data_IF_692788627960
#
_entry.id   IF_692788627960
#
_cell.length_a   1.000
_cell.length_b   1.000
_cell.length_c   1.000
_cell.angle_alpha   90.00
_cell.angle_beta   90.00
_cell.angle_gamma   90.00
#
_symmetry.space_group_name_H-M   'P 1'
#
loop_
_entity.id
_entity.type
_entity.pdbx_description
1 polymer ?
#
# COMPACT_ATOMS: atom_id res chain seq x y z
N UNK A 1 -23.10 -46.80 -3.18
CA UNK A 1 -23.21 -45.96 -2.47
C UNK A 1 -22.20 -45.11 -3.25
N UNK A 2 -21.96 -44.20 -3.95
CA UNK A 2 -21.37 -43.32 -4.75
C UNK A 2 -20.52 -42.81 -3.59
N UNK A 3 -19.36 -42.38 -3.06
CA UNK A 3 -18.30 -41.92 -2.46
C UNK A 3 -18.76 -40.12 -3.01
N UNK A 4 -19.43 -39.55 -1.80
CA UNK A 4 -19.70 -38.05 -1.89
C UNK A 4 -17.84 -37.60 -1.85
N UNK A 5 -17.34 -37.19 -2.66
CA UNK A 5 -15.90 -36.47 -2.89
C UNK A 5 -16.06 -35.00 -2.34
N UNK A 6 -16.08 -34.80 -1.23
CA UNK A 6 -16.09 -33.28 -0.52
C UNK A 6 -15.24 -32.97 -1.40
N UNK A 7 -15.25 -31.69 -2.64
CA UNK A 7 -14.23 -31.05 -2.64
C UNK A 7 -13.80 -30.05 -1.33
N UNK A 8 -12.00 -30.19 -1.19
CA UNK A 8 -11.30 -29.85 -0.05
C UNK A 8 -11.43 -28.37 -0.05
N UNK A 9 -11.72 -27.70 1.31
CA UNK A 9 -12.08 -26.78 2.03
C UNK A 9 -11.57 -25.76 1.37
N UNK A 10 -11.33 -24.51 0.47
CA UNK A 10 -10.51 -23.76 0.30
C UNK A 10 -9.44 -23.12 1.23
N UNK A 11 -8.00 -23.13 0.80
CA UNK A 11 -7.00 -23.35 1.62
C UNK A 11 -6.97 -21.35 1.97
N UNK A 12 -6.67 -21.07 2.90
CA UNK A 12 -6.64 -19.49 3.12
C UNK A 12 -5.18 -19.33 2.61
N UNK A 13 -4.87 -18.34 1.49
CA UNK A 13 -3.65 -17.66 1.42
C UNK A 13 -3.00 -16.87 1.87
N UNK A 14 -1.49 -16.17 2.08
CA UNK A 14 -1.56 -15.19 2.64
C UNK A 14 -1.79 -13.63 2.25
N UNK A 15 -1.80 -12.84 3.45
CA UNK A 15 -2.42 -11.84 3.06
C UNK A 15 -4.19 -11.70 2.76
N UNK A 16 -4.72 -12.83 2.52
CA UNK A 16 -6.38 -13.50 1.99
C UNK A 16 -6.27 -13.49 0.75
N UNK A 17 -5.25 -13.52 -0.21
CA UNK A 17 -5.22 -13.53 -2.00
C UNK A 17 -5.75 -14.38 -2.92
N UNK A 18 -6.86 -13.92 -3.85
CA UNK A 18 -7.83 -14.81 -4.35
C UNK A 18 -6.86 -15.98 -4.89
N UNK A 19 -5.51 -16.04 -5.26
CA UNK A 19 -4.30 -17.26 -5.33
C UNK A 19 -3.52 -17.48 -4.95
N UNK A 20 -2.86 -18.31 -4.56
CA UNK A 20 -1.66 -19.10 -3.87
C UNK A 20 -0.38 -18.05 -4.71
N UNK A 21 0.47 -17.40 -3.96
CA UNK A 21 1.75 -16.84 -4.68
C UNK A 21 2.29 -18.01 -5.34
N UNK A 22 3.53 -18.11 -6.37
CA UNK A 22 4.41 -18.97 -6.67
C UNK A 22 5.27 -19.25 -5.74
N UNK A 23 6.07 -19.78 -5.52
CA UNK A 23 7.14 -20.40 -4.64
C UNK A 23 8.41 -19.27 -5.07
N UNK A 24 9.52 -18.77 -3.56
CA UNK A 24 10.24 -17.52 -4.35
C UNK A 24 10.33 -16.24 -3.98
N UNK A 25 8.45 -16.42 -3.63
CA UNK A 25 8.02 -14.83 -3.65
C UNK A 25 7.50 -14.69 -2.72
N UNK A 26 7.27 -12.90 -2.68
CA UNK A 26 6.82 -12.75 -0.67
C UNK A 26 5.35 -11.99 -1.67
N UNK A 27 4.14 -12.43 -0.65
CA UNK A 27 3.05 -11.77 -0.68
C UNK A 27 2.67 -10.53 -0.25
N UNK A 28 2.55 -9.48 -0.44
CA UNK A 28 1.87 -8.61 -0.74
C UNK A 28 0.49 -8.07 -0.66
N UNK A 29 -0.57 -7.11 0.40
CA UNK A 29 -1.92 -6.34 -0.06
C UNK A 29 -1.74 -5.54 0.48
N UNK A 30 -2.13 -3.93 -0.20
CA UNK A 30 -2.59 -3.02 -0.10
C UNK A 30 -3.86 -2.55 0.11
N UNK A 31 -4.40 -1.80 0.71
CA UNK A 31 -5.94 -1.43 0.88
C UNK A 31 -6.00 0.52 1.24
N UNK A 32 -6.49 0.70 0.46
CA UNK A 32 -6.67 2.25 0.80
C UNK A 32 -7.83 2.20 2.12
N UNK A 33 -8.10 3.47 2.69
CA UNK A 33 -8.72 3.42 3.53
C UNK A 33 -10.68 4.06 2.61
N UNK A 34 -11.47 3.85 3.04
CA UNK A 34 -12.75 3.93 2.73
C UNK A 34 -13.10 5.03 3.68
N UNK A 35 -14.02 6.19 2.97
CA UNK A 35 -14.38 7.55 4.09
C UNK A 35 -13.67 7.38 5.42
N UNK A 36 -14.25 7.31 6.73
CA UNK A 36 -13.29 7.44 7.69
C UNK A 36 -13.40 6.19 8.90
N UNK A 37 -14.25 5.27 8.09
CA UNK A 37 -14.91 4.06 9.03
C UNK A 37 -14.27 2.79 8.49
N UNK A 38 -13.75 3.18 7.52
CA UNK A 38 -13.22 1.34 6.93
C UNK A 38 -11.19 1.85 6.82
N UNK A 39 -10.60 1.92 7.55
CA UNK A 39 -9.06 2.24 7.66
C UNK A 39 -8.26 1.56 6.67
N UNK A 40 -7.17 2.30 6.30
CA UNK A 40 -6.10 1.64 5.35
C UNK A 40 -5.57 0.06 5.73
N UNK A 41 -5.11 -0.42 5.25
CA UNK A 41 -4.29 -1.78 5.45
C UNK A 41 -3.04 -1.78 4.87
N UNK A 42 -2.21 -2.59 5.53
CA UNK A 42 -0.90 -2.92 4.14
C UNK A 42 -0.50 -4.07 5.03
N UNK A 43 -0.45 -5.65 4.25
CA UNK A 43 -0.64 -6.75 4.43
C UNK A 43 0.85 -7.16 4.09
N UNK A 44 1.90 -7.93 4.48
CA UNK A 44 2.97 -8.29 3.85
C UNK A 44 3.57 -9.69 4.66
N UNK A 45 3.28 -10.76 3.63
CA UNK A 45 3.84 -11.99 4.10
C UNK A 45 2.71 -12.89 4.85
N UNK A 46 1.58 -12.49 4.93
CA UNK A 46 0.34 -12.76 5.85
C UNK A 46 0.48 -11.92 7.41
N UNK A 47 1.54 -11.13 7.70
CA UNK A 47 1.53 -9.95 8.81
C UNK A 47 0.49 -8.75 8.36
N UNK A 48 0.18 -8.30 9.16
CA UNK A 48 -0.29 -7.25 9.34
C UNK A 48 0.65 -6.04 10.04
N UNK A 49 1.54 -4.78 8.76
CA UNK A 49 2.43 -4.15 8.94
C UNK A 49 1.75 -3.01 9.22
N UNK A 50 0.67 -2.51 8.86
CA UNK A 50 -0.05 -1.24 9.39
C UNK A 50 -1.57 -1.76 8.94
N UNK A 51 -2.94 -0.93 9.78
CA UNK A 51 -3.90 -1.44 10.12
C UNK A 51 -4.54 -1.26 11.64
N UNK A 52 -5.98 -0.77 11.11
CA UNK A 52 -6.76 -0.88 12.75
C UNK A 52 -6.58 -1.25 13.34
N UNK A 53 -6.39 -3.10 13.54
CA UNK A 53 -5.93 -3.80 14.43
C UNK A 53 -4.93 -3.97 15.50
N UNK A 54 -3.65 -2.73 14.65
CA UNK A 54 -2.40 -2.68 15.19
C UNK A 54 -2.44 -1.42 15.76
N UNK A 55 -3.43 -0.35 15.71
CA UNK A 55 -3.42 1.24 16.05
C UNK A 55 -2.72 2.33 15.45
N UNK A 56 -1.84 1.60 14.65
CA UNK A 56 -1.08 2.61 14.13
C UNK A 56 -1.46 3.24 12.48
N UNK A 57 -2.31 3.71 12.20
CA UNK A 57 -3.02 3.58 10.88
C UNK A 57 -3.66 4.89 11.14
N UNK A 58 -3.13 6.09 10.72
CA UNK A 58 -3.77 7.61 10.81
C UNK A 58 -4.28 8.05 9.34
N UNK A 59 -4.92 9.31 9.45
CA UNK A 59 -5.11 10.26 8.50
C UNK A 59 -3.86 10.57 7.45
N UNK A 60 -4.26 10.69 5.93
CA UNK A 60 -2.87 10.88 5.52
C UNK A 60 -2.26 10.01 4.72
N UNK A 61 -0.93 9.43 4.34
CA UNK A 61 -0.02 8.72 3.49
C UNK A 61 0.23 7.64 4.66
N UNK A 62 0.11 6.42 5.17
CA UNK A 62 0.63 5.46 5.28
C UNK A 62 1.80 4.86 4.89
N UNK A 63 2.96 4.83 5.78
CA UNK A 63 4.52 4.01 4.89
C UNK A 63 4.78 2.65 5.44
N UNK A 64 4.96 1.52 4.91
CA UNK A 64 5.56 0.87 5.68
C UNK A 64 7.39 0.63 4.95
N UNK A 65 8.30 0.25 5.46
CA UNK A 65 9.76 0.04 4.80
C UNK A 65 9.82 -1.09 5.29
N UNK A 66 10.27 -2.32 4.11
CA UNK A 66 10.69 -3.64 4.18
C UNK A 66 11.79 -3.90 3.44
N UNK A 67 13.03 -4.57 4.62
CA UNK A 67 13.81 -4.92 3.71
C UNK A 67 13.98 -6.10 2.88
N UNK A 68 14.41 -6.00 1.46
CA UNK A 68 14.20 -7.16 0.58
C UNK A 68 14.57 -7.99 0.69
N UNK A 69 15.66 -8.27 0.90
CA UNK A 69 16.81 -9.10 1.16
C UNK A 69 16.19 -10.01 2.39
N UNK A 70 15.98 -9.70 3.64
CA UNK A 70 15.21 -10.72 4.81
C UNK A 70 13.75 -10.51 4.95
N UNK A 71 12.81 -9.82 4.27
CA UNK A 71 11.93 -9.43 4.41
C UNK A 71 10.87 -9.19 5.84
N UNK A 72 12.39 -8.45 6.51
CA UNK A 72 11.89 -7.91 7.91
C UNK A 72 11.25 -6.32 7.54
N UNK A 73 10.27 -6.14 8.15
CA UNK A 73 9.93 -4.83 8.23
C UNK A 73 10.77 -3.85 9.41
N UNK A 74 11.09 -2.59 8.66
CA UNK A 74 12.16 -2.10 9.02
C UNK A 74 11.90 -0.50 9.73
N UNK A 75 11.16 -0.04 8.77
CA UNK A 75 9.68 0.50 9.81
C UNK A 75 8.07 1.05 9.14
N UNK A 76 7.72 1.89 9.98
CA UNK A 76 6.29 1.99 9.86
C UNK A 76 6.09 3.68 10.15
N UNK A 77 5.00 4.01 9.79
CA UNK A 77 4.84 5.76 10.09
C UNK A 77 4.00 6.52 8.91
N UNK A 78 3.05 7.08 9.48
CA UNK A 78 1.57 7.72 8.85
C UNK A 78 2.62 9.39 9.09
N UNK A 79 1.89 9.76 7.76
CA UNK A 79 2.23 11.42 7.54
C UNK A 79 1.12 12.26 6.86
N UNK A 80 0.10 13.28 8.27
CA UNK A 80 -1.05 13.76 7.92
C UNK A 80 -0.63 14.75 6.73
N UNK A 81 -1.55 14.39 6.06
CA UNK A 81 -1.30 15.42 4.80
C UNK A 81 -3.10 16.19 4.42
N UNK A 82 -3.78 16.39 5.86
CA UNK A 82 -4.82 17.51 5.76
C UNK A 82 -4.23 18.36 7.00
N UNK A 83 -3.53 17.96 7.94
CA UNK A 83 -3.09 19.43 9.04
C UNK A 83 -2.06 19.07 9.25
N UNK A 84 -0.98 20.37 9.61
CA UNK A 84 0.00 20.53 9.62
C UNK A 84 1.81 20.23 8.61
N UNK A 85 2.36 19.98 8.95
CA UNK A 85 3.50 20.18 7.73
C UNK A 85 4.61 18.81 7.62
N UNK A 86 3.88 17.84 7.29
CA UNK A 86 4.30 16.66 6.97
C UNK A 86 4.83 16.36 5.68
N UNK A 87 4.75 16.54 4.66
CA UNK A 87 5.66 16.29 3.29
C UNK A 87 7.15 16.40 3.61
N UNK A 88 7.93 17.68 4.55
CA UNK A 88 9.59 17.49 4.52
C UNK A 88 9.84 16.08 5.66
N UNK A 89 9.10 15.73 6.53
CA UNK A 89 9.04 15.07 7.68
C UNK A 89 8.85 13.68 6.67
N UNK A 90 7.72 13.41 5.24
CA UNK A 90 7.80 11.53 4.83
C UNK A 90 8.99 11.58 3.87
N UNK A 91 9.14 13.26 3.15
CA UNK A 91 10.70 12.52 2.17
C UNK A 91 11.67 12.49 2.94
N UNK A 92 12.11 12.83 4.01
CA UNK A 92 12.71 12.02 5.07
C UNK A 92 12.98 11.11 5.68
N UNK A 93 11.81 10.46 5.66
CA UNK A 93 11.66 8.96 6.13
C UNK A 93 11.41 8.01 4.99
N UNK A 94 11.24 8.54 3.62
CA UNK A 94 11.40 7.61 2.06
C UNK A 94 12.98 7.66 2.17
N UNK A 95 13.63 8.67 1.96
CA UNK A 95 15.36 8.93 1.62
C UNK A 95 16.11 8.13 2.50
N UNK A 96 15.42 7.88 3.99
CA UNK A 96 15.88 7.01 5.34
C UNK A 96 15.83 5.60 4.87
N UNK A 97 14.58 5.38 3.83
CA UNK A 97 15.34 3.48 3.40
C UNK A 97 16.73 3.61 2.83
N UNK A 98 16.91 2.09 3.29
CA UNK A 98 18.79 1.92 2.29
C UNK A 98 17.96 1.13 1.09
N UNK A 99 19.00 1.38 0.46
CA UNK A 99 19.00 0.39 -1.10
C UNK A 99 18.64 -1.25 -0.10
N UNK A 100 17.98 -1.71 -1.75
CA UNK A 100 17.00 -2.90 -1.03
C UNK A 100 15.96 -2.87 -0.67
N UNK A 101 15.26 -1.29 -0.53
CA UNK A 101 14.27 -1.47 0.58
C UNK A 101 12.86 -1.75 -0.44
N UNK A 102 11.96 -2.19 0.01
CA UNK A 102 10.39 -2.08 -0.70
C UNK A 102 9.81 -1.15 0.26
N UNK A 103 8.83 -0.17 -0.46
CA UNK A 103 8.09 1.16 0.56
C UNK A 103 6.53 0.71 0.11
N UNK A 104 5.86 0.31 0.77
CA UNK A 104 4.29 0.00 0.84
C UNK A 104 3.72 1.32 0.85
N UNK A 105 2.57 2.22 0.49
CA UNK A 105 2.07 3.30 0.52
C UNK A 105 0.98 3.13 0.50
N UNK A 106 0.12 3.75 1.61
CA UNK A 106 -1.47 3.66 1.10
C UNK A 106 -2.20 5.08 1.44
N UNK A 107 -2.95 5.24 1.73
CA UNK A 107 -4.02 6.31 1.61
C UNK A 107 -4.80 6.30 2.52
N UNK A 108 -4.92 6.83 3.71
CA UNK A 108 -6.40 7.31 4.74
C UNK A 108 -6.90 8.67 4.61
N UNK A 109 -8.24 8.67 4.58
CA UNK A 109 -9.07 9.98 4.74
C UNK A 109 -8.67 10.26 3.82
N UNK A 110 -7.68 11.53 3.75
CA UNK A 110 -6.91 12.53 2.79
C UNK A 110 -5.34 12.41 2.92
N UNK A 111 -4.59 12.07 1.92
CA UNK A 111 -3.04 11.88 1.40
C UNK A 111 -2.87 13.26 0.59
N UNK A 112 -3.71 14.76 0.22
CA UNK A 112 -3.29 15.19 -1.20
C UNK A 112 -3.14 16.76 -0.28
N UNK A 113 -4.13 17.32 0.63
CA UNK A 113 -4.53 18.90 1.21
C UNK A 113 -3.08 19.23 0.95
N UNK A 114 -1.94 19.08 2.11
CA UNK A 114 -0.84 19.55 2.02
C UNK A 114 0.64 18.70 1.62
N UNK A 115 0.13 17.61 0.18
CA UNK A 115 1.44 16.93 -0.45
C UNK A 115 1.87 17.88 -1.18
N UNK A 116 3.45 18.71 -1.01
CA UNK A 116 4.01 19.74 -1.96
C UNK A 116 4.27 19.22 -2.98
N UNK A 117 4.75 19.74 -3.89
CA UNK A 117 5.74 19.40 -4.89
C UNK A 117 7.16 18.62 -4.86
N UNK A 118 7.44 18.84 -3.25
CA UNK A 118 8.98 18.07 -3.52
C UNK A 118 8.74 16.90 -3.09
N UNK A 119 7.13 16.71 -2.39
CA UNK A 119 7.16 14.89 -1.50
C UNK A 119 6.40 14.12 -3.27
N UNK A 120 5.78 14.80 -3.88
CA UNK A 120 5.58 14.70 -5.07
C UNK A 120 6.35 13.61 -5.96
N UNK A 121 7.64 15.04 -6.09
CA UNK A 121 8.84 14.60 -6.92
C UNK A 121 9.56 13.52 -6.32
N UNK A 122 10.30 13.30 -5.25
CA UNK A 122 10.59 12.45 -4.38
C UNK A 122 9.39 10.86 -4.05
N UNK A 123 8.38 11.00 -4.79
CA UNK A 123 7.57 9.69 -4.48
C UNK A 123 7.22 9.21 -5.88
N UNK A 124 7.37 10.42 -7.02
CA UNK A 124 7.56 9.81 -8.83
C UNK A 124 8.89 9.37 -8.89
N UNK A 125 10.35 9.76 -8.34
CA UNK A 125 11.55 9.39 -8.39
C UNK A 125 11.27 7.42 -8.05
N UNK A 126 10.34 7.16 -7.31
CA UNK A 126 10.47 6.25 -6.92
C UNK A 126 9.48 5.02 -7.95
N UNK A 127 8.92 5.89 -8.89
CA UNK A 127 8.24 5.38 -10.14
C UNK A 127 6.72 5.42 -9.65
N UNK A 128 6.14 6.19 -9.11
CA UNK A 128 4.78 6.68 -9.23
C UNK A 128 4.63 7.03 -10.49
N UNK A 129 3.10 6.47 -11.13
CA UNK A 129 2.86 7.44 -12.29
C UNK A 129 1.70 8.16 -12.13
N UNK A 130 1.09 7.97 -10.51
CA UNK A 130 -0.86 8.79 -10.16
C UNK A 130 -0.10 9.49 -8.96
N UNK A 131 0.76 9.81 -7.80
CA UNK A 131 1.40 10.22 -7.34
C UNK A 131 1.18 12.35 -7.76
N UNK A 132 1.48 12.53 -9.15
CA UNK A 132 1.24 13.55 -9.77
C UNK A 132 -0.64 14.01 -9.35
N UNK A 133 -1.39 13.31 -10.00
CA UNK A 133 -2.59 13.87 -10.17
C UNK A 133 -3.42 13.23 -8.61
N UNK A 134 -2.93 13.45 -7.65
CA UNK A 134 -3.43 13.15 -6.45
C UNK A 134 -4.66 14.56 -6.09
N UNK A 135 -5.74 14.11 -5.56
CA UNK A 135 -6.62 15.33 -5.23
C UNK A 135 -7.22 14.95 -4.35
N UNK A 136 -7.90 15.67 -3.38
CA UNK A 136 -8.46 15.76 -2.02
C UNK A 136 -9.48 14.92 -2.26
N UNK A 137 -9.00 13.80 -1.34
CA UNK A 137 -9.58 12.75 -0.63
C UNK A 137 -9.07 11.23 -1.54
N UNK A 138 -8.42 11.34 -2.43
CA UNK A 138 -7.82 10.43 -3.47
C UNK A 138 -7.46 9.14 -2.81
N UNK A 139 -8.36 8.09 -2.91
CA UNK A 139 -7.95 7.20 -2.55
C UNK A 139 -6.36 6.44 -3.23
N UNK A 140 -5.48 6.32 -2.76
CA UNK A 140 -4.15 5.96 -3.54
C UNK A 140 -3.35 4.73 -2.89
N UNK A 141 -3.10 3.61 -3.42
CA UNK A 141 -2.07 2.27 -2.99
C UNK A 141 -0.84 2.46 -3.94
N UNK A 142 0.36 2.47 -3.36
CA UNK A 142 1.44 2.25 -4.12
C UNK A 142 2.40 1.68 -3.59
N UNK A 143 3.25 0.28 -4.09
CA UNK A 143 4.30 -0.30 -3.92
C UNK A 143 5.70 0.30 -4.77
N UNK A 144 6.57 0.85 -4.01
CA UNK A 144 8.09 1.08 -5.12
C UNK A 144 8.96 -0.04 -4.19
N UNK A 145 10.18 -0.01 -4.85
CA UNK A 145 10.92 -0.35 -4.71
C UNK A 145 12.54 0.28 -4.97
N UNK A 146 13.23 0.31 -3.85
CA UNK A 146 14.40 1.32 -3.31
C UNK A 146 15.55 0.26 -4.02
N UNK A 147 16.45 1.06 -5.07
CA UNK A 147 17.81 0.47 -5.40
C UNK A 147 17.37 -0.91 -6.15
N UNK A 148 16.52 -1.68 -6.95
CA UNK A 148 16.29 -2.29 -8.05
C UNK A 148 15.04 -2.03 -8.39
N UNK A 149 14.80 -2.93 -9.58
CA UNK A 149 13.65 -2.94 -10.25
C UNK A 149 12.65 -3.90 -9.93
N UNK A 150 11.60 -3.51 -10.01
CA UNK A 150 10.16 -4.72 -9.94
C UNK A 150 9.34 -4.92 -11.25
N UNK A 151 9.52 -6.52 -11.59
CA UNK A 151 8.55 -6.63 -12.66
C UNK A 151 7.92 -5.92 -13.16
N UNK A 152 7.20 -5.54 -14.28
CA UNK A 152 6.32 -4.90 -15.18
C UNK A 152 5.30 -5.43 -14.74
N UNK A 153 5.07 -6.97 -14.84
CA UNK A 153 3.70 -7.39 -14.62
C UNK A 153 3.29 -7.32 -13.01
N UNK A 154 3.60 -6.90 -12.11
CA UNK A 154 2.83 -6.59 -11.09
C UNK A 154 2.20 -5.32 -10.82
N UNK A 155 1.08 -5.46 -10.09
CA UNK A 155 0.02 -4.32 -10.12
C UNK A 155 0.82 -3.58 -8.97
N UNK A 156 1.58 -2.39 -9.12
CA UNK A 156 2.48 -1.33 -8.23
C UNK A 156 1.84 0.02 -7.66
N UNK A 157 0.49 0.44 -9.05
CA UNK A 157 0.13 1.24 -8.13
C UNK A 157 -1.50 0.93 -8.65
N UNK A 158 -2.34 1.98 -7.93
CA UNK A 158 -3.56 2.02 -8.22
C UNK A 158 -4.23 3.84 -7.66
N UNK A 159 -5.09 4.78 -8.41
CA UNK A 159 -5.84 5.72 -7.86
C UNK A 159 -7.22 5.31 -7.98
N UNK A 160 -7.84 6.30 -6.93
CA UNK A 160 -9.42 6.91 -7.61
C UNK A 160 -9.74 7.88 -7.31
N UNK A 161 -10.24 9.06 -7.43
CA UNK A 161 -10.51 10.24 -7.18
C UNK A 161 -11.80 10.25 -6.59
N UNK A 162 -12.22 11.11 -5.61
CA UNK A 162 -13.48 11.68 -5.67
C UNK A 162 -14.12 12.52 -6.51
N UNK A 163 -15.63 11.80 -6.23
CA UNK A 163 -16.40 11.97 -7.28
C UNK A 163 -17.91 12.33 -7.31
N UNK A 164 -18.84 13.16 -6.73
CA UNK A 164 -19.55 13.22 -5.78
C UNK A 164 -20.95 12.84 -6.71
N UNK A 165 -20.73 12.18 -7.87
CA UNK A 165 -22.08 11.23 -8.32
C UNK A 165 -21.62 9.45 -7.92
N UNK A 166 -20.30 9.08 -7.92
CA UNK A 166 -19.49 7.87 -7.84
C UNK A 166 -19.44 7.55 -6.50
N UNK A 167 -19.22 8.46 -5.49
CA UNK A 167 -18.55 8.29 -4.11
C UNK A 167 -19.38 7.36 -3.72
N UNK A 168 -18.59 6.76 -2.99
CA UNK A 168 -18.95 5.04 -2.31
C UNK A 168 -19.37 5.75 -1.00
N UNK A 169 -18.85 6.27 -0.31
CA UNK A 169 -19.37 7.02 1.18
C UNK A 169 -19.36 8.83 0.52
N UNK A 170 -20.06 9.20 1.78
CA UNK A 170 -20.65 10.44 1.62
C UNK A 170 -19.16 11.56 1.41
N UNK A 171 -18.68 12.02 0.09
CA UNK A 171 -17.93 12.76 0.29
C UNK A 171 -16.32 12.36 0.14
N UNK A 172 -16.41 10.92 -0.24
CA UNK A 172 -14.88 10.14 -0.45
C UNK A 172 -15.07 8.82 -1.26
N UNK A 173 -14.42 8.39 -2.18
CA UNK A 173 -14.64 7.53 -3.36
C UNK A 173 -14.65 5.91 -2.34
N UNK A 174 -14.71 5.25 -3.22
CA UNK A 174 -14.48 3.83 -2.93
C UNK A 174 -12.97 3.40 -2.34
N UNK A 175 -12.65 2.69 -1.33
CA UNK A 175 -11.25 2.13 -0.97
C UNK A 175 -11.11 1.01 -1.83
N UNK A 176 -9.60 1.52 -2.62
CA UNK A 176 -8.81 0.46 -3.00
C UNK A 176 -7.96 -0.33 -3.05
N UNK A 177 -7.83 -1.73 -3.81
CA UNK A 177 -6.71 -2.94 -3.12
C UNK A 177 -5.90 -2.46 -4.85
N UNK A 178 -4.53 -3.21 -4.19
CA UNK A 178 -3.72 -4.15 -4.93
C UNK A 178 -2.56 -4.96 -4.16
N UNK A 179 -2.89 -6.29 -4.78
CA UNK A 179 -2.16 -7.34 -3.93
C UNK A 179 -1.44 -8.33 -5.45
N UNK A 180 -0.42 -8.56 -5.01
CA UNK A 180 0.98 -9.68 -5.77
C UNK A 180 1.85 -9.90 -4.97
N UNK A 181 2.79 -10.47 -5.52
CA UNK A 181 3.73 -11.71 -5.44
C UNK A 181 4.93 -11.22 -5.88
N UNK A 182 5.87 -10.77 -4.89
CA UNK A 182 7.14 -9.83 -5.60
C UNK A 182 8.19 -11.03 -5.27
N UNK A 183 9.26 -11.29 -6.54
CA UNK A 183 10.25 -12.18 -6.51
C UNK A 183 11.04 -11.79 -5.66
N UNK A 184 11.60 -12.60 -4.75
CA UNK A 184 12.68 -12.76 -3.54
C UNK A 184 13.85 -12.74 -4.51
N UNK A 185 15.52 -11.95 -4.07
CA UNK A 185 16.24 -12.15 -4.52
C UNK A 185 16.80 -13.47 -4.39
N UNK A 186 17.23 -14.01 -5.68
CA UNK A 186 17.72 -15.65 -6.52
C UNK A 186 18.77 -15.42 -5.38
N UNK A 187 18.94 -16.74 -4.41
CA UNK A 187 19.74 -17.28 -3.73
C UNK A 187 20.87 -17.18 -4.20
#
# INVERSE_FOLDING_TARGET
MRPLVSAPVPKRQKCDHWTPCPSDTYAYRLLSGGGINKYAKICFEDDLLMGEKLGNVARGINIAIVNYVTGNVTATQHFDMYEGDNSGPMIKFIQSAPPKSLLFMVTYDDGSTRLNNDAKNAIEELGSKEIRNMKFRSSWVFLAAKGFELPSEIQREKINHSDTKNNRYSGWPAEIQIEGCIPKEPS
#
